data_IF_489344719482
#
_entry.id   IF_489344719482
#
_cell.length_a   1.000
_cell.length_b   1.000
_cell.length_c   1.000
_cell.angle_alpha   90.00
_cell.angle_beta   90.00
_cell.angle_gamma   90.00
#
_symmetry.space_group_name_H-M   'P 1'
#
loop_
_entity.id
_entity.type
_entity.pdbx_description
1 polymer ?
#
# COMPACT_ATOMS: atom_id res chain seq x y z
N UNK A 1 -7.69 -3.44 -1.88
CA UNK A 1 -6.84 -4.49 -1.33
C UNK A 1 -5.78 -3.88 -0.77
N UNK A 2 -4.81 -3.27 -1.52
CA UNK A 2 -4.02 -2.52 -1.11
C UNK A 2 -4.06 -1.95 0.12
N UNK A 3 -5.01 -0.85 -0.19
CA UNK A 3 -4.94 -0.23 1.44
C UNK A 3 -5.48 -0.78 2.91
N UNK A 4 -6.06 -2.05 2.87
CA UNK A 4 -6.23 -2.97 3.72
C UNK A 4 -5.21 -3.48 4.02
N UNK A 5 -4.42 -4.67 3.25
CA UNK A 5 -3.13 -5.25 3.70
C UNK A 5 -2.04 -4.00 4.52
N UNK A 6 -2.08 -2.52 3.94
CA UNK A 6 -0.67 -1.75 4.60
C UNK A 6 -1.41 -1.85 6.22
N UNK A 7 -2.38 -1.07 6.53
CA UNK A 7 -3.28 -1.48 7.72
C UNK A 7 -2.77 -2.71 8.53
N UNK A 8 -2.91 -3.57 7.65
CA UNK A 8 -2.87 -5.32 7.98
C UNK A 8 -1.66 -5.63 8.65
N UNK A 9 -0.42 -5.05 7.95
CA UNK A 9 0.75 -5.11 8.03
C UNK A 9 1.22 -4.49 9.07
N UNK A 10 0.75 -3.37 9.08
CA UNK A 10 1.21 -2.34 10.65
C UNK A 10 1.06 -3.11 11.54
N UNK A 11 -0.76 -3.48 11.68
CA UNK A 11 -0.93 -4.57 13.32
C UNK A 11 0.22 -5.42 13.46
N UNK A 12 0.49 -6.04 12.06
CA UNK A 12 1.28 -7.07 12.26
C UNK A 12 2.93 -6.87 13.07
N UNK A 13 3.59 -5.79 12.23
CA UNK A 13 4.56 -5.12 12.42
C UNK A 13 4.55 -4.38 14.25
N UNK A 14 3.59 -3.92 14.81
CA UNK A 14 3.41 -3.71 16.24
C UNK A 14 3.38 -5.04 16.98
N UNK A 15 2.99 -5.55 16.30
CA UNK A 15 2.11 -7.12 17.41
C UNK A 15 3.44 -7.97 17.30
N UNK A 16 4.60 -8.06 16.25
CA UNK A 16 5.82 -8.27 16.60
C UNK A 16 6.58 -7.92 17.29
N UNK A 17 6.55 -6.83 17.50
CA UNK A 17 7.77 -5.65 18.53
C UNK A 17 7.12 -5.90 19.76
N UNK A 18 5.77 -5.36 20.03
CA UNK A 18 5.13 -5.94 21.28
C UNK A 18 5.26 -7.31 21.85
N UNK A 19 5.84 -8.40 21.46
CA UNK A 19 6.17 -9.52 21.69
C UNK A 19 7.37 -10.18 21.49
N UNK A 20 8.38 -9.30 21.10
CA UNK A 20 9.68 -9.55 20.83
C UNK A 20 10.37 -10.63 20.17
N UNK A 21 9.10 -10.70 19.17
CA UNK A 21 9.30 -11.74 17.73
C UNK A 21 10.09 -10.46 16.39
N UNK A 22 11.10 -10.68 16.72
CA UNK A 22 11.75 -9.96 15.36
C UNK A 22 11.73 -10.77 14.13
N UNK A 23 11.14 -12.08 13.65
CA UNK A 23 11.06 -12.30 12.84
C UNK A 23 9.68 -12.14 12.09
N UNK A 24 8.54 -12.01 13.05
CA UNK A 24 7.29 -11.55 12.77
C UNK A 24 7.37 -9.73 12.10
N UNK A 25 8.28 -9.29 13.00
CA UNK A 25 8.32 -7.73 13.12
C UNK A 25 9.15 -7.66 11.49
N UNK A 26 10.46 -8.10 11.23
CA UNK A 26 11.05 -7.79 10.37
C UNK A 26 10.37 -8.38 9.05
N UNK A 27 9.83 -9.15 8.84
CA UNK A 27 8.69 -9.82 7.78
C UNK A 27 7.89 -8.75 7.31
N UNK A 28 7.16 -8.64 8.44
CA UNK A 28 5.76 -7.40 8.02
C UNK A 28 6.18 -6.21 7.82
N UNK A 29 7.55 -5.77 8.26
CA UNK A 29 8.12 -4.56 8.08
C UNK A 29 8.41 -4.15 6.66
N UNK A 30 9.07 -5.76 6.01
CA UNK A 30 9.84 -5.89 4.65
C UNK A 30 8.25 -5.70 3.99
N UNK A 31 7.89 -6.06 4.03
CA UNK A 31 6.12 -6.25 3.08
C UNK A 31 5.18 -4.75 3.05
N UNK A 32 5.56 -3.74 4.46
CA UNK A 32 5.32 -2.73 4.36
C UNK A 32 5.83 -1.28 3.72
N UNK A 33 6.86 -1.64 3.48
CA UNK A 33 8.17 -1.08 2.53
C UNK A 33 7.35 -1.20 0.96
N UNK A 34 7.08 -2.37 0.50
CA UNK A 34 6.50 -2.23 -1.05
C UNK A 34 5.18 -1.92 -0.66
N UNK A 35 3.98 -2.28 0.26
CA UNK A 35 3.17 -1.69 0.28
C UNK A 35 3.17 0.03 0.22
N UNK A 36 3.99 0.48 0.63
CA UNK A 36 4.31 2.01 0.81
C UNK A 36 4.74 2.34 -0.95
N UNK A 37 5.47 1.89 -1.19
CA UNK A 37 5.72 1.48 -2.99
C UNK A 37 4.70 1.63 -3.77
N UNK A 38 4.35 0.88 -3.25
CA UNK A 38 2.59 0.33 -4.23
C UNK A 38 1.72 1.39 -4.12
N UNK A 39 1.13 1.81 -3.14
CA UNK A 39 0.31 3.11 -2.75
C UNK A 39 1.25 4.11 -3.18
N UNK A 40 1.72 4.57 -3.04
CA UNK A 40 2.92 5.76 -3.81
C UNK A 40 3.01 6.12 -5.19
N UNK A 41 3.05 4.42 -6.30
CA UNK A 41 2.70 4.26 -7.24
C UNK A 41 1.28 4.71 -7.95
N UNK A 42 0.46 4.19 -6.96
CA UNK A 42 -0.83 4.65 -7.52
C UNK A 42 -1.47 6.13 -7.77
N UNK A 43 -0.62 6.90 -6.80
CA UNK A 43 -0.56 8.66 -6.47
C UNK A 43 0.34 8.86 -7.98
N UNK A 44 1.06 8.61 -8.15
CA UNK A 44 2.02 8.90 -9.42
C UNK A 44 1.63 8.54 -10.78
N UNK A 45 0.69 7.48 -10.61
CA UNK A 45 0.49 7.16 -11.91
C UNK A 45 -0.78 5.90 -11.90
N UNK A 46 -1.49 6.90 -11.37
CA UNK A 46 -3.19 6.82 -11.32
C UNK A 46 -3.74 5.82 -12.37
N UNK A 47 -4.32 5.22 -11.90
CA UNK A 47 -5.03 3.82 -13.24
C UNK A 47 -5.78 4.37 -14.29
N UNK A 48 -5.94 3.76 -15.73
CA UNK A 48 -5.71 4.95 -16.49
C UNK A 48 -7.47 3.82 -16.82
N UNK A 49 -8.02 3.03 -15.80
CA UNK A 49 -9.17 2.35 -16.53
C UNK A 49 -10.24 2.28 -14.81
N UNK A 50 -9.80 2.91 -13.71
CA UNK A 50 -10.40 2.51 -12.79
C UNK A 50 -10.28 4.07 -12.17
N UNK A 51 -11.09 4.65 -11.03
CA UNK A 51 -11.23 5.98 -10.28
C UNK A 51 -10.84 4.80 -8.89
N UNK A 52 -9.72 5.43 -8.02
CA UNK A 52 -9.53 5.05 -6.65
C UNK A 52 -10.36 5.44 -5.47
N UNK A 53 -11.09 5.19 -4.97
CA UNK A 53 -12.07 4.92 -4.24
C UNK A 53 -12.16 5.96 -3.52
N UNK A 54 -10.80 5.57 -2.43
CA UNK A 54 -10.00 6.99 -1.59
C UNK A 54 -9.56 8.12 -1.78
N UNK A 55 -9.10 8.22 -3.37
CA UNK A 55 -8.60 9.63 -3.90
C UNK A 55 -9.13 10.37 -4.68
N UNK A 56 -10.15 9.83 -5.31
CA UNK A 56 -10.74 10.51 -6.06
C UNK A 56 -10.48 10.98 -7.92
N UNK A 57 -9.36 10.57 -8.04
CA UNK A 57 -8.67 10.57 -8.55
C UNK A 57 -9.08 9.99 -10.05
N UNK A 58 -10.05 10.74 -11.06
CA UNK A 58 -10.64 10.13 -12.12
C UNK A 58 -9.44 9.65 -13.11
N UNK A 59 -9.81 8.34 -13.86
CA UNK A 59 -9.41 7.52 -14.87
C UNK A 59 -8.27 9.18 -15.88
N UNK A 60 -7.08 9.00 -15.62
CA UNK A 60 -6.53 9.75 -16.61
C UNK A 60 -7.15 9.92 -17.96
N UNK A 61 -7.27 10.22 -18.52
CA UNK A 61 -7.96 11.01 -19.84
C UNK A 61 -6.41 10.74 -20.67
N UNK A 62 -6.57 9.26 -21.27
CA UNK A 62 -5.57 8.61 -22.46
C UNK A 62 -5.11 9.89 -23.31
N UNK A 63 -4.64 10.88 -22.96
CA UNK A 63 -3.91 11.54 -24.66
C UNK A 63 -3.36 10.74 -25.67
N UNK A 64 -4.76 10.76 -26.53
CA UNK A 64 -4.61 10.62 -27.69
C UNK A 64 -3.43 10.90 -28.56
N UNK A 65 -2.62 10.89 -28.98
CA UNK A 65 -1.38 11.29 -29.88
C UNK A 65 -2.01 11.17 -30.97
#
# INVERSE_FOLDING_TARGET
MQFGIFLLAIQWTVFGILIDNYYIAIANFAGLLVNIATISLYFIYPPLTWKVPIIGTGPQQKKRE
#
